data_IF_796310277280
#
_entry.id   IF_796310277280
#
_cell.length_a   1.000
_cell.length_b   1.000
_cell.length_c   1.000
_cell.angle_alpha   90.00
_cell.angle_beta   90.00
_cell.angle_gamma   90.00
#
_symmetry.space_group_name_H-M   'P 1'
#
loop_
_entity.id
_entity.type
_entity.pdbx_description
1 polymer ?
#
# COMPACT_ATOMS: atom_id res chain seq x y z
N UNK A 1 45.27 -42.27 46.00
CA UNK A 1 45.58 -43.34 46.66
C UNK A 1 44.56 -44.24 46.16
N UNK A 2 44.95 -45.30 45.62
CA UNK A 2 44.89 -46.20 45.18
C UNK A 2 43.60 -46.92 45.85
N UNK A 3 42.13 -46.88 45.57
CA UNK A 3 41.10 -47.75 46.10
C UNK A 3 41.31 -49.13 46.18
N UNK A 4 42.00 -50.09 46.83
CA UNK A 4 42.13 -51.85 46.56
C UNK A 4 40.62 -52.28 46.64
N UNK A 5 39.97 -52.66 45.45
CA UNK A 5 38.58 -53.58 45.86
C UNK A 5 39.23 -54.78 46.71
N UNK A 6 38.61 -54.77 47.83
CA UNK A 6 38.24 -56.14 48.76
C UNK A 6 37.77 -57.03 48.29
N UNK A 7 38.34 -58.65 47.84
CA UNK A 7 37.86 -59.74 46.85
C UNK A 7 36.72 -60.10 48.25
N UNK A 8 35.76 -61.02 47.72
CA UNK A 8 35.18 -61.93 49.29
C UNK A 8 36.04 -62.86 49.87
N UNK A 9 36.72 -63.08 49.41
CA UNK A 9 38.06 -64.41 50.27
C UNK A 9 38.64 -63.26 51.72
N UNK A 10 38.84 -62.07 51.87
CA UNK A 10 39.43 -61.59 52.67
C UNK A 10 38.24 -61.60 53.76
N UNK A 11 36.74 -61.77 54.04
CA UNK A 11 35.75 -61.69 55.04
C UNK A 11 36.19 -63.24 55.85
N UNK A 12 36.46 -64.48 55.09
CA UNK A 12 36.28 -65.62 55.95
C UNK A 12 37.47 -65.40 56.92
N UNK A 13 38.89 -64.67 56.85
CA UNK A 13 39.24 -64.46 58.39
C UNK A 13 39.74 -63.58 58.87
N UNK A 14 39.07 -62.78 59.11
CA UNK A 14 39.26 -61.48 59.63
C UNK A 14 38.07 -61.23 60.63
N UNK A 15 38.91 -60.92 61.95
CA UNK A 15 38.15 -60.57 63.13
C UNK A 15 37.52 -59.90 62.83
N UNK A 16 36.20 -60.41 63.43
CA UNK A 16 34.77 -59.53 63.85
C UNK A 16 34.87 -58.08 64.01
N UNK A 17 35.68 -57.38 65.01
CA UNK A 17 35.69 -56.56 65.22
C UNK A 17 36.22 -55.24 63.89
N UNK A 18 37.27 -55.56 63.29
CA UNK A 18 37.58 -55.74 62.04
C UNK A 18 36.83 -55.07 60.74
N UNK A 19 35.73 -56.40 60.76
CA UNK A 19 34.28 -56.41 59.64
C UNK A 19 33.66 -55.23 60.47
N UNK A 20 32.96 -54.99 62.07
CA UNK A 20 31.86 -54.13 62.51
C UNK A 20 32.69 -52.51 62.52
N UNK A 21 33.86 -52.53 62.15
CA UNK A 21 34.90 -51.21 62.13
C UNK A 21 34.54 -50.97 60.44
N UNK A 22 34.63 -51.59 60.01
CA UNK A 22 34.80 -51.27 58.20
C UNK A 22 33.06 -51.60 57.63
N UNK A 23 32.27 -51.79 58.29
CA UNK A 23 30.77 -51.62 58.22
C UNK A 23 30.41 -50.16 58.40
N UNK A 24 30.84 -50.14 59.63
CA UNK A 24 30.73 -48.22 60.31
C UNK A 24 31.08 -47.35 59.41
N UNK A 25 32.54 -47.63 58.67
CA UNK A 25 33.14 -46.70 57.84
C UNK A 25 31.98 -46.74 56.34
N UNK A 26 31.91 -47.61 55.76
CA UNK A 26 31.20 -48.03 55.04
C UNK A 26 29.65 -47.16 54.73
N UNK A 27 29.02 -47.39 55.89
CA UNK A 27 27.72 -46.75 56.69
C UNK A 27 28.23 -45.50 56.26
N UNK A 28 28.75 -44.76 56.78
CA UNK A 28 29.34 -43.39 57.12
C UNK A 28 29.48 -42.86 55.38
N UNK A 29 30.24 -43.13 54.63
CA UNK A 29 30.68 -43.16 53.42
C UNK A 29 29.66 -43.16 52.41
N UNK A 30 28.66 -43.69 53.09
CA UNK A 30 27.11 -43.84 51.99
C UNK A 30 26.51 -42.49 52.64
N UNK A 31 25.96 -42.42 53.98
CA UNK A 31 25.63 -41.59 54.07
C UNK A 31 25.61 -40.17 53.59
N UNK A 32 27.28 -39.60 53.66
CA UNK A 32 27.69 -39.29 52.83
C UNK A 32 27.77 -38.91 51.64
N UNK A 33 27.36 -39.72 50.68
CA UNK A 33 27.28 -39.86 49.19
C UNK A 33 26.02 -39.46 48.94
N UNK A 34 24.69 -39.86 50.12
CA UNK A 34 23.50 -39.60 50.09
C UNK A 34 23.79 -38.11 50.28
N UNK A 35 24.18 -37.76 51.13
CA UNK A 35 23.72 -35.86 51.57
C UNK A 35 24.48 -35.06 50.61
N UNK A 36 25.71 -35.57 49.47
CA UNK A 36 25.63 -34.78 48.42
C UNK A 36 24.75 -35.04 47.37
N UNK A 37 24.35 -36.38 46.98
CA UNK A 37 23.71 -36.64 45.97
C UNK A 37 22.39 -35.45 46.31
N UNK A 38 21.69 -35.64 48.09
CA UNK A 38 20.94 -35.02 47.57
C UNK A 38 20.99 -33.10 47.66
N UNK A 39 22.61 -32.54 48.06
CA UNK A 39 22.34 -31.54 47.75
C UNK A 39 22.91 -31.15 45.81
N UNK A 40 23.27 -32.01 45.74
CA UNK A 40 23.33 -31.72 44.44
C UNK A 40 21.80 -31.63 43.58
N UNK A 41 21.07 -32.62 43.74
CA UNK A 41 19.59 -32.55 43.27
C UNK A 41 19.32 -31.47 43.69
N UNK A 42 19.36 -30.95 44.60
CA UNK A 42 18.58 -29.72 45.36
C UNK A 42 19.05 -28.50 44.37
N UNK A 43 20.32 -28.82 44.20
CA UNK A 43 21.11 -27.71 43.40
C UNK A 43 20.68 -27.73 41.98
N UNK A 44 20.42 -28.57 41.33
CA UNK A 44 19.82 -28.64 40.07
C UNK A 44 18.31 -28.35 39.91
N UNK A 45 17.64 -28.90 41.12
CA UNK A 45 16.03 -28.39 41.04
C UNK A 45 15.87 -26.61 41.08
N UNK A 46 16.86 -26.10 41.79
CA UNK A 46 16.88 -25.01 42.07
C UNK A 46 16.67 -23.99 40.64
N UNK A 47 18.49 -24.28 40.13
CA UNK A 47 18.97 -23.93 38.57
C UNK A 47 17.81 -24.17 37.68
N UNK A 48 17.14 -25.21 37.59
CA UNK A 48 15.91 -25.74 36.77
C UNK A 48 14.79 -24.33 36.77
N UNK A 49 14.42 -24.14 38.11
CA UNK A 49 13.54 -23.22 38.81
C UNK A 49 13.26 -21.40 38.11
N UNK A 50 14.92 -21.82 38.75
CA UNK A 50 15.43 -20.55 37.92
C UNK A 50 15.44 -20.10 36.26
N UNK A 51 15.76 -21.13 35.53
CA UNK A 51 15.45 -20.73 34.27
C UNK A 51 14.66 -20.42 34.01
N UNK A 52 13.38 -21.50 34.92
CA UNK A 52 12.05 -21.76 34.32
C UNK A 52 11.41 -19.61 34.48
N UNK A 53 12.16 -19.14 35.56
CA UNK A 53 11.31 -18.11 36.07
C UNK A 53 11.45 -16.95 35.16
N UNK A 54 12.74 -17.05 34.84
CA UNK A 54 13.58 -16.54 33.73
C UNK A 54 12.82 -16.74 32.48
N UNK A 55 12.67 -17.80 31.72
CA UNK A 55 12.22 -17.88 30.75
C UNK A 55 10.55 -16.85 30.74
N UNK A 56 9.66 -17.18 31.37
CA UNK A 56 8.43 -16.86 31.91
C UNK A 56 8.61 -15.31 31.93
N UNK A 57 9.30 -14.39 32.55
CA UNK A 57 9.46 -13.06 32.64
C UNK A 57 10.11 -12.95 31.03
N UNK A 58 10.74 -13.45 30.35
CA UNK A 58 11.07 -13.11 28.86
C UNK A 58 9.49 -13.33 27.77
N UNK A 59 9.20 -14.52 28.35
CA UNK A 59 7.59 -14.18 27.23
C UNK A 59 6.99 -13.19 27.83
N UNK A 60 6.37 -12.77 29.15
CA UNK A 60 5.77 -11.67 29.61
C UNK A 60 6.24 -10.63 28.92
N UNK A 61 7.69 -10.27 29.16
CA UNK A 61 8.11 -9.41 28.45
C UNK A 61 7.77 -9.13 26.64
N UNK A 62 8.11 -9.89 26.33
CA UNK A 62 7.76 -10.45 24.55
C UNK A 62 6.42 -10.31 24.27
N UNK A 63 4.98 -10.52 25.53
CA UNK A 63 3.79 -10.30 25.37
C UNK A 63 3.47 -9.04 25.38
N UNK A 64 4.28 -7.66 26.30
CA UNK A 64 3.89 -6.74 26.17
C UNK A 64 4.34 -5.88 25.22
N UNK A 65 5.66 -6.52 24.64
CA UNK A 65 6.10 -5.70 23.42
C UNK A 65 5.45 -6.10 22.42
N UNK A 66 5.20 -7.26 22.27
CA UNK A 66 3.62 -7.47 21.18
C UNK A 66 2.39 -6.31 21.26
N UNK A 67 2.01 -6.64 22.26
CA UNK A 67 0.60 -5.59 22.62
C UNK A 67 1.16 -4.37 21.91
N UNK A 68 1.78 -3.92 22.73
CA UNK A 68 2.58 -2.27 22.66
C UNK A 68 2.56 -2.14 21.44
N UNK A 69 3.12 -3.08 20.72
CA UNK A 69 3.89 -2.99 19.30
C UNK A 69 2.40 -3.04 18.01
N UNK A 70 1.34 -3.58 18.85
CA UNK A 70 0.25 -4.22 18.22
C UNK A 70 -0.66 -2.41 17.85
N UNK A 71 -0.89 -2.21 19.00
CA UNK A 71 -1.06 -0.42 19.73
C UNK A 71 -0.86 0.24 18.68
N UNK A 72 0.29 0.57 18.77
CA UNK A 72 0.90 1.78 17.85
C UNK A 72 0.72 1.33 16.19
N UNK A 73 0.94 0.05 15.72
CA UNK A 73 0.24 0.03 14.49
C UNK A 73 -1.21 0.12 14.67
N UNK A 74 -2.27 -0.20 14.99
CA UNK A 74 -3.37 0.41 15.33
C UNK A 74 -3.33 1.62 15.25
N UNK A 75 -2.84 2.79 15.98
CA UNK A 75 -2.67 4.43 16.14
C UNK A 75 -2.18 5.23 14.91
N UNK A 76 -1.19 4.20 14.05
CA UNK A 76 -0.46 4.96 12.83
C UNK A 76 -1.72 4.55 11.75
N UNK A 77 -1.58 3.43 11.71
CA UNK A 77 -3.39 3.09 10.36
C UNK A 77 -4.73 4.19 10.91
N UNK A 78 -4.99 4.62 11.85
CA UNK A 78 -6.33 4.83 11.86
C UNK A 78 -5.88 6.67 11.79
N UNK A 79 -4.89 6.73 11.87
CA UNK A 79 -3.97 8.29 11.66
C UNK A 79 -3.69 8.58 9.68
N UNK A 80 -3.60 7.30 9.35
CA UNK A 80 -2.80 7.07 7.77
C UNK A 80 -4.68 7.08 7.58
N UNK A 81 -5.38 6.42 8.18
CA UNK A 81 -7.05 6.95 7.41
C UNK A 81 -7.42 7.92 7.32
N UNK A 82 -7.53 8.54 8.37
CA UNK A 82 -7.81 10.37 8.69
C UNK A 82 -7.17 11.09 7.84
N UNK A 83 -5.74 10.64 7.46
CA UNK A 83 -5.41 11.81 6.81
C UNK A 83 -5.58 11.77 5.32
N UNK A 84 -5.66 10.52 4.50
CA UNK A 84 -6.32 9.92 3.48
C UNK A 84 -7.79 10.57 3.30
N UNK A 85 -8.79 10.39 4.19
CA UNK A 85 -9.55 10.82 4.44
C UNK A 85 -9.81 12.66 4.13
N UNK A 86 -9.07 13.44 4.82
CA UNK A 86 -8.98 14.66 4.45
C UNK A 86 -7.99 15.25 2.91
N UNK A 87 -7.38 14.14 2.43
CA UNK A 87 -7.42 14.37 0.97
C UNK A 87 -7.58 14.36 0.25
N UNK A 88 -8.61 13.36 0.59
CA UNK A 88 -9.48 12.85 -0.81
C UNK A 88 -11.04 14.05 -0.71
N UNK A 89 -11.11 14.40 0.44
CA UNK A 89 -12.05 15.44 0.71
C UNK A 89 -11.60 17.03 0.25
N UNK A 90 -10.34 17.09 0.37
CA UNK A 90 -9.35 18.47 -0.31
C UNK A 90 -9.58 18.33 -2.05
N UNK A 91 -8.69 16.77 -2.37
CA UNK A 91 -8.88 17.00 -3.68
C UNK A 91 -10.12 16.65 -4.50
N UNK A 92 -11.08 15.91 -4.11
CA UNK A 92 -12.16 15.52 -4.83
C UNK A 92 -12.14 14.52 -5.74
N UNK A 93 -12.94 14.97 -7.24
CA UNK A 93 -12.80 13.54 -8.21
C UNK A 93 -11.37 13.65 -8.44
N UNK A 94 -10.36 13.88 -8.25
CA UNK A 94 -8.78 13.73 -9.24
C UNK A 94 -8.10 12.59 -7.72
N UNK A 95 -8.71 12.68 -6.71
CA UNK A 95 -8.47 11.51 -6.06
C UNK A 95 -8.57 10.22 -6.24
N UNK A 96 -9.96 10.08 -7.18
CA UNK A 96 -10.39 8.77 -7.29
C UNK A 96 -9.79 7.68 -8.21
N UNK A 97 -9.16 8.34 -8.90
CA UNK A 97 -7.78 7.94 -9.59
C UNK A 97 -7.00 6.73 -8.57
N UNK A 98 -7.01 6.71 -7.77
CA UNK A 98 -6.02 6.48 -6.62
C UNK A 98 -6.77 5.19 -5.56
N UNK A 99 -7.83 5.09 -5.92
CA UNK A 99 -9.07 4.38 -5.51
C UNK A 99 -9.73 5.08 -4.26
N UNK A 100 -11.23 4.98 -3.95
CA UNK A 100 -11.88 5.72 -2.93
C UNK A 100 -11.91 5.08 -1.21
N UNK A 101 -11.09 3.91 -1.44
CA UNK A 101 -10.25 2.98 -0.75
C UNK A 101 -9.08 3.52 0.04
N UNK A 102 -8.98 3.30 1.25
CA UNK A 102 -7.35 3.79 1.49
C UNK A 102 -6.41 2.85 0.47
N UNK A 103 -5.67 3.26 0.27
CA UNK A 103 -4.60 2.59 -0.93
C UNK A 103 -3.62 1.29 0.32
N UNK A 104 -3.53 -0.03 -0.19
CA UNK A 104 -3.05 -0.55 0.76
C UNK A 104 -1.64 -0.15 1.44
N UNK A 105 -1.60 -0.40 2.72
CA UNK A 105 -0.24 -0.07 3.28
C UNK A 105 0.71 -0.83 2.75
N UNK A 106 1.65 -0.28 2.10
CA UNK A 106 2.72 -0.89 1.23
C UNK A 106 4.25 -0.81 2.22
N UNK A 107 4.35 -1.64 3.35
CA UNK A 107 5.17 -1.66 3.84
C UNK A 107 6.66 -0.99 3.44
N UNK A 108 7.24 -0.05 3.65
CA UNK A 108 8.26 1.07 3.15
C UNK A 108 9.70 0.04 3.05
N UNK A 109 10.49 -0.46 2.39
CA UNK A 109 11.47 -1.12 2.35
C UNK A 109 12.20 0.17 2.98
N UNK A 110 11.95 -0.32 4.71
CA UNK A 110 12.77 0.76 5.47
C UNK A 110 14.24 0.56 5.12
N UNK A 111 14.76 1.51 4.53
CA UNK A 111 16.10 2.22 4.31
C UNK A 111 16.88 3.11 5.38
N UNK A 112 16.07 3.87 6.35
CA UNK A 112 16.05 4.73 6.99
C UNK A 112 15.74 4.80 8.76
N UNK A 113 16.47 4.94 9.45
CA UNK A 113 16.45 5.02 11.11
C UNK A 113 14.71 5.92 11.24
N UNK A 114 14.27 6.65 10.67
CA UNK A 114 13.35 7.27 10.33
C UNK A 114 11.59 6.33 10.95
N UNK A 115 11.42 7.59 12.20
CA UNK A 115 10.32 6.84 12.64
C UNK A 115 8.61 7.24 11.91
N UNK A 116 7.74 5.64 11.87
CA UNK A 116 6.68 6.23 11.18
C UNK A 116 5.98 7.60 11.46
N UNK A 117 6.12 7.86 12.67
CA UNK A 117 5.02 9.15 12.92
C UNK A 117 5.91 10.24 12.35
N UNK A 118 7.24 10.60 11.54
CA UNK A 118 7.69 11.80 11.36
C UNK A 118 7.25 11.36 9.89
N UNK A 119 6.98 10.45 9.21
CA UNK A 119 6.36 10.25 7.65
C UNK A 119 4.88 10.93 7.84
N UNK A 120 4.13 10.53 8.61
CA UNK A 120 2.99 10.97 8.70
C UNK A 120 2.58 12.29 9.31
N UNK A 121 3.68 12.76 9.89
CA UNK A 121 3.53 14.36 10.33
C UNK A 121 4.21 15.28 8.81
N UNK A 122 4.98 14.44 7.95
CA UNK A 122 5.24 15.30 6.77
C UNK A 122 4.28 15.00 6.16
N UNK A 123 3.27 14.15 5.71
CA UNK A 123 2.22 14.12 4.97
C UNK A 123 0.95 14.90 5.89
N UNK A 124 0.71 14.59 7.07
CA UNK A 124 -0.04 16.23 7.60
C UNK A 124 0.46 17.51 7.00
N UNK A 125 1.47 17.94 6.65
CA UNK A 125 2.06 18.95 6.28
C UNK A 125 1.41 19.57 5.31
N UNK A 126 1.89 18.34 4.18
CA UNK A 126 1.37 18.56 2.60
C UNK A 126 0.14 18.52 2.56
N UNK A 127 -0.39 17.44 3.47
CA UNK A 127 -1.94 17.62 3.02
C UNK A 127 -2.57 19.14 3.30
N UNK A 128 -1.77 19.49 4.56
CA UNK A 128 -2.61 20.69 5.44
C UNK A 128 -2.45 21.77 4.02
N UNK A 129 -0.84 21.89 3.38
CA UNK A 129 -1.08 22.94 2.22
C UNK A 129 -1.33 22.37 0.86
N UNK A 130 -1.84 21.16 1.10
CA UNK A 130 -2.77 20.70 -0.50
C UNK A 130 -3.67 22.02 -0.84
N UNK A 131 -3.84 22.63 -1.74
CA UNK A 131 -4.60 23.50 -2.57
C UNK A 131 -5.68 23.02 -2.81
N UNK A 132 -6.87 23.02 -2.01
CA UNK A 132 -8.50 22.92 -2.67
C UNK A 132 -8.68 22.31 -3.84
N UNK A 133 -9.12 21.15 -4.58
CA UNK A 133 -9.77 21.73 -6.02
C UNK A 133 -11.11 23.00 -6.19
N UNK A 134 -10.33 23.51 -7.00
CA UNK A 134 -11.27 25.10 -7.38
C UNK A 134 -12.51 24.57 -8.03
N UNK A 135 -13.82 24.83 -7.79
CA UNK A 135 -14.78 24.67 -8.35
C UNK A 135 -15.33 24.93 -9.67
N UNK A 136 -15.88 23.95 -10.49
CA UNK A 136 -15.86 24.40 -11.88
C UNK A 136 -17.10 25.61 -11.83
N UNK A 137 -16.43 26.91 -12.24
CA UNK A 137 -16.99 28.02 -12.18
C UNK A 137 -18.35 27.98 -13.02
N UNK A 138 -19.74 28.46 -13.31
CA UNK A 138 -20.08 28.51 -14.89
C UNK A 138 -19.50 28.52 -15.78
N UNK A 139 -18.32 29.94 -15.61
CA UNK A 139 -17.88 30.31 -16.91
C UNK A 139 -17.03 29.09 -17.36
N UNK A 140 -16.09 28.15 -16.87
CA UNK A 140 -15.23 27.17 -17.68
C UNK A 140 -16.45 26.13 -18.44
N UNK A 141 -17.39 26.06 -17.80
CA UNK A 141 -18.15 24.93 -18.54
C UNK A 141 -18.72 25.62 -19.75
N UNK A 142 -19.03 27.06 -19.51
CA UNK A 142 -19.16 27.99 -20.87
C UNK A 142 -17.75 27.76 -22.14
N UNK A 143 -16.66 28.07 -21.45
CA UNK A 143 -15.47 27.75 -22.32
C UNK A 143 -15.23 26.57 -22.88
N UNK A 144 -15.71 25.41 -22.04
CA UNK A 144 -15.67 24.44 -22.64
C UNK A 144 -16.47 23.92 -23.91
N UNK A 145 -17.88 24.28 -23.40
CA UNK A 145 -18.80 24.30 -24.83
C UNK A 145 -18.16 25.12 -25.84
N UNK A 146 -17.52 26.22 -25.86
CA UNK A 146 -17.33 27.21 -26.92
C UNK A 146 -16.09 26.19 -27.72
N UNK A 147 -15.43 25.73 -26.69
CA UNK A 147 -14.29 24.68 -27.67
C UNK A 147 -15.15 23.30 -28.19
N UNK A 148 -16.30 22.81 -27.95
CA UNK A 148 -17.32 21.94 -28.51
C UNK A 148 -17.83 22.40 -29.80
N UNK A 149 -18.36 23.86 -29.72
CA UNK A 149 -18.51 24.17 -31.20
C UNK A 149 -17.54 24.81 -31.84
N UNK A 150 -16.23 24.99 -31.46
CA UNK A 150 -15.29 25.36 -32.12
C UNK A 150 -14.81 24.37 -33.25
N UNK A 151 -14.73 23.17 -32.66
CA UNK A 151 -14.47 21.56 -33.09
C UNK A 151 -15.58 21.17 -33.93
N UNK A 152 -16.56 21.39 -33.75
CA UNK A 152 -17.65 21.16 -34.69
C UNK A 152 -17.31 22.02 -35.97
N UNK A 153 -17.05 23.72 -35.62
CA UNK A 153 -17.43 24.59 -37.22
C UNK A 153 -15.83 23.96 -37.91
N UNK A 154 -14.64 23.82 -37.03
CA UNK A 154 -13.71 23.50 -37.68
C UNK A 154 -13.58 22.00 -38.12
N UNK A 155 -14.36 20.58 -37.77
CA UNK A 155 -15.04 19.55 -38.99
C UNK A 155 -15.18 19.97 -40.15
N UNK A 156 -16.58 21.36 -40.11
CA UNK A 156 -17.44 21.52 -40.94
C UNK A 156 -16.63 22.26 -42.40
N UNK A 157 -15.66 23.01 -41.89
CA UNK A 157 -14.68 23.74 -42.70
C UNK A 157 -14.00 22.51 -43.38
N UNK A 158 -13.42 21.38 -42.63
CA UNK A 158 -12.08 21.08 -43.34
C UNK A 158 -12.82 20.21 -44.02
N UNK A 159 -14.22 19.07 -43.90
CA UNK A 159 -14.95 18.18 -44.63
C UNK A 159 -15.19 19.32 -45.88
N UNK A 160 -15.40 20.47 -46.29
CA UNK A 160 -16.20 21.22 -47.12
C UNK A 160 -14.42 21.41 -47.58
N UNK A 161 -13.29 22.18 -47.58
CA UNK A 161 -12.38 21.69 -48.12
C UNK A 161 -11.91 20.55 -49.27
N UNK A 162 -12.10 19.55 -48.17
CA UNK A 162 -11.76 17.87 -48.53
C UNK A 162 -12.87 17.93 -49.64
N UNK A 163 -14.06 17.83 -49.47
CA UNK A 163 -15.00 17.79 -50.54
C UNK A 163 -14.42 18.51 -52.08
N UNK A 164 -14.30 19.97 -51.54
CA UNK A 164 -14.19 20.87 -52.66
C UNK A 164 -12.95 20.37 -53.50
N UNK A 165 -11.58 19.71 -52.68
CA UNK A 165 -10.14 19.33 -53.50
C UNK A 165 -10.93 18.10 -54.09
N UNK A 166 -11.76 16.55 -53.89
CA UNK A 166 -11.76 15.65 -53.93
C UNK A 166 -12.45 15.86 -55.05
N UNK A 167 -13.45 16.37 -56.10
CA UNK A 167 -14.41 16.46 -57.31
C UNK A 167 -13.61 16.61 -58.68
N UNK A 168 -12.06 16.59 -58.44
CA UNK A 168 -10.90 16.76 -59.36
C UNK A 168 -10.33 15.41 -59.64
N UNK A 169 -10.12 14.58 -59.05
CA UNK A 169 -9.30 13.57 -58.99
C UNK A 169 -10.75 11.90 -59.73
N UNK A 170 -9.68 11.53 -60.76
CA UNK A 170 -10.57 10.28 -61.15
C UNK A 170 -9.07 9.39 -60.59
N UNK A 171 -9.91 8.43 -60.46
CA UNK A 171 -8.84 7.29 -59.60
C UNK A 171 -10.11 6.45 -58.25
N UNK A 172 -9.28 5.51 -57.84
CA UNK A 172 -9.67 4.96 -55.86
C UNK A 172 -9.87 6.01 -54.99
N UNK A 173 -9.26 7.22 -55.09
CA UNK A 173 -9.25 8.40 -54.21
C UNK A 173 -10.66 8.86 -54.15
N UNK A 174 -11.56 8.61 -55.39
CA UNK A 174 -12.88 9.36 -55.35
C UNK A 174 -14.21 8.71 -54.52
N UNK A 175 -13.53 7.23 -54.20
CA UNK A 175 -14.38 6.86 -53.38
C UNK A 175 -14.10 6.99 -51.80
N UNK A 176 -12.66 6.75 -51.63
CA UNK A 176 -12.16 6.72 -50.16
C UNK A 176 -12.03 8.10 -49.47
N UNK A 177 -13.07 9.24 -50.83
CA UNK A 177 -12.57 10.50 -49.97
C UNK A 177 -13.19 11.05 -48.94
N UNK A 178 -14.80 10.46 -49.09
CA UNK A 178 -15.98 10.38 -48.12
C UNK A 178 -15.83 10.07 -47.26
N UNK A 179 -15.30 8.85 -46.92
CA UNK A 179 -14.92 8.11 -45.91
C UNK A 179 -14.05 8.93 -44.62
N UNK A 180 -12.74 9.70 -45.39
CA UNK A 180 -11.51 10.17 -45.22
C UNK A 180 -11.94 11.21 -43.94
N UNK A 181 -13.05 12.45 -44.84
CA UNK A 181 -14.12 13.43 -44.63
C UNK A 181 -14.75 13.31 -43.45
N UNK A 182 -15.43 12.05 -43.49
CA UNK A 182 -16.34 11.79 -42.29
C UNK A 182 -15.24 11.18 -40.87
N UNK A 183 -14.04 10.69 -41.27
CA UNK A 183 -13.34 10.69 -40.00
C UNK A 183 -12.42 11.88 -39.63
N UNK A 184 -12.12 13.17 -40.74
CA UNK A 184 -11.70 14.18 -40.38
C UNK A 184 -12.90 14.89 -39.17
N UNK A 185 -14.47 14.97 -39.75
CA UNK A 185 -15.08 15.46 -39.46
C UNK A 185 -15.11 14.89 -37.93
N UNK A 186 -15.37 13.46 -37.23
CA UNK A 186 -15.42 12.99 -36.36
C UNK A 186 -14.21 13.17 -35.34
N UNK A 187 -12.59 13.27 -36.04
CA UNK A 187 -11.96 13.52 -35.39
C UNK A 187 -11.63 14.93 -34.54
N UNK A 188 -12.06 15.67 -35.64
CA UNK A 188 -12.03 17.26 -34.73
C UNK A 188 -12.62 17.38 -33.09
N UNK A 189 -13.64 16.94 -33.26
CA UNK A 189 -14.22 17.13 -31.94
C UNK A 189 -13.74 16.41 -30.78
N UNK A 190 -12.61 15.43 -30.86
CA UNK A 190 -11.99 14.45 -30.01
C UNK A 190 -10.70 15.41 -29.87
N UNK A 191 -9.62 15.99 -30.97
CA UNK A 191 -8.98 17.24 -30.61
C UNK A 191 -9.33 18.24 -29.95
N UNK A 192 -10.65 18.64 -29.77
CA UNK A 192 -11.04 19.92 -29.42
C UNK A 192 -11.19 19.30 -27.73
N UNK A 193 -11.47 18.47 -26.90
CA UNK A 193 -11.23 17.30 -26.20
C UNK A 193 -9.89 17.49 -25.46
N UNK A 194 -8.80 17.40 -26.13
CA UNK A 194 -7.53 16.96 -25.65
C UNK A 194 -6.98 18.56 -25.69
N UNK A 195 -7.60 19.47 -26.53
CA UNK A 195 -7.13 20.92 -26.24
C UNK A 195 -7.95 21.65 -24.81
N UNK A 196 -9.15 21.15 -25.04
CA UNK A 196 -9.82 21.63 -23.42
C UNK A 196 -9.31 20.92 -21.96
N UNK A 197 -8.76 19.78 -21.88
CA UNK A 197 -7.88 18.48 -20.96
C UNK A 197 -6.83 19.53 -20.81
N UNK A 198 -6.11 19.93 -21.81
CA UNK A 198 -4.50 20.62 -21.81
C UNK A 198 -4.75 21.80 -21.16
N UNK A 199 -5.65 22.44 -21.69
CA UNK A 199 -6.49 24.14 -20.61
C UNK A 199 -6.62 23.85 -19.59
N UNK A 200 -7.55 22.66 -19.06
CA UNK A 200 -8.06 22.04 -17.95
C UNK A 200 -6.23 21.92 -16.91
N UNK A 201 -5.94 21.31 -17.51
CA UNK A 201 -4.52 20.52 -16.42
C UNK A 201 -4.18 21.86 -16.19
N UNK A 202 -3.73 22.49 -17.16
CA UNK A 202 -2.84 23.92 -16.49
C UNK A 202 -3.49 24.64 -15.75
N UNK A 203 -4.95 24.69 -15.60
CA UNK A 203 -5.59 25.34 -14.68
C UNK A 203 -6.23 24.84 -13.41
N UNK A 204 -5.46 23.63 -13.03
CA UNK A 204 -5.66 22.68 -11.85
C UNK A 204 -7.27 22.22 -11.94
N UNK A 205 -8.12 22.44 -12.91
CA UNK A 205 -9.47 21.89 -12.93
C UNK A 205 -9.70 20.65 -13.30
N UNK A 206 -10.00 19.84 -12.23
CA UNK A 206 -10.15 18.16 -12.75
C UNK A 206 -11.89 18.06 -14.28
N UNK A 207 -11.50 17.82 -15.24
CA UNK A 207 -12.41 17.13 -16.39
C UNK A 207 -13.18 16.25 -15.50
N UNK A 208 -14.61 16.42 -15.05
CA UNK A 208 -15.58 15.86 -15.10
C UNK A 208 -15.89 14.92 -16.25
N UNK A 209 -16.31 13.55 -16.09
CA UNK A 209 -17.01 13.00 -16.91
C UNK A 209 -18.14 13.86 -18.26
N UNK A 210 -18.97 13.98 -16.98
CA UNK A 210 -20.31 15.22 -17.73
C UNK A 210 -19.97 16.14 -18.63
N UNK A 211 -18.29 16.81 -18.16
CA UNK A 211 -18.00 17.99 -19.20
C UNK A 211 -17.12 17.23 -20.46
N UNK A 212 -16.58 15.87 -20.29
CA UNK A 212 -16.35 15.60 -21.66
C UNK A 212 -17.38 15.16 -22.52
N UNK A 213 -18.83 14.42 -21.97
CA UNK A 213 -19.72 14.51 -22.78
C UNK A 213 -20.41 15.77 -23.27
N UNK A 214 -20.55 16.64 -22.41
CA UNK A 214 -21.35 18.27 -23.12
C UNK A 214 -20.73 18.60 -23.82
N UNK A 215 -19.02 18.61 -23.88
CA UNK A 215 -18.10 18.60 -24.92
C UNK A 215 -18.50 18.28 -26.46
N UNK A 216 -18.49 16.95 -26.07
CA UNK A 216 -18.44 16.19 -27.24
C UNK A 216 -20.37 15.92 -27.93
N UNK A 217 -21.39 16.61 -27.19
CA UNK A 217 -22.65 16.17 -27.53
C UNK A 217 -22.52 17.71 -28.09
N UNK A 218 -22.00 18.65 -27.68
CA UNK A 218 -22.18 20.07 -28.45
C UNK A 218 -21.34 20.08 -29.91
N UNK A 219 -20.02 19.45 -29.34
CA UNK A 219 -19.56 19.50 -31.16
C UNK A 219 -20.45 18.90 -31.75
N UNK A 220 -20.42 17.70 -31.85
CA UNK A 220 -21.80 16.52 -32.36
C UNK A 220 -22.73 17.19 -32.95
N UNK A 221 -23.59 18.19 -31.74
CA UNK A 221 -25.09 19.01 -32.64
C UNK A 221 -24.54 20.03 -33.70
N UNK A 222 -23.48 20.91 -33.19
CA UNK A 222 -22.82 21.65 -34.31
C UNK A 222 -22.47 20.81 -35.36
N UNK A 223 -22.13 20.01 -35.63
CA UNK A 223 -21.36 19.43 -36.82
C UNK A 223 -22.55 19.15 -37.59
N UNK A 224 -23.49 18.24 -36.97
CA UNK A 224 -24.67 18.08 -37.34
C UNK A 224 -25.94 18.83 -37.89
N UNK A 225 -26.10 19.87 -37.02
CA UNK A 225 -27.28 20.60 -37.44
C UNK A 225 -26.61 21.68 -38.60
N UNK A 226 -24.81 21.82 -38.89
CA UNK A 226 -24.46 22.55 -40.01
C UNK A 226 -24.45 21.61 -41.40
N UNK A 227 -24.57 20.00 -41.02
CA UNK A 227 -24.34 19.40 -42.31
C UNK A 227 -26.02 19.59 -42.87
N UNK A 228 -26.71 19.15 -41.78
CA UNK A 228 -28.28 19.70 -41.85
C UNK A 228 -28.83 20.01 -42.78
N UNK A 229 -28.31 21.81 -42.37
CA UNK A 229 -28.13 23.66 -42.93
C UNK A 229 -27.69 23.45 -44.31
N UNK A 230 -26.56 22.44 -44.41
CA UNK A 230 -25.80 22.36 -45.82
C UNK A 230 -26.55 21.96 -46.56
N UNK A 231 -26.86 20.27 -46.26
CA UNK A 231 -27.30 19.20 -47.23
C UNK A 231 -28.47 19.39 -47.36
N UNK A 232 -29.51 20.06 -47.08
CA UNK A 232 -30.70 20.54 -47.68
C UNK A 232 -31.01 20.91 -49.15
N UNK A 233 -29.85 21.38 -49.67
CA UNK A 233 -29.52 21.98 -50.93
C UNK A 233 -29.11 20.64 -52.14
#
# INVERSE_FOLDING_TARGET
MTQRDVQPADFETADYRVVLRRLATLDEEAASLRAEAGRWHDGRVAAADDAVRQADQQLRDAKQAVAEAQRNLEEVDARAAGLWSDYVHKVGPAAERFGRTVPQPVIPRQRSERNAADYLDEVATKVKYTEKARPLTFGIKLLFGAFGVAGGLAGVAAYRVLRANGGSQTGTWKDALPVVALVVLLACPVLSVVAAKKVADRRGVGLDAATVATILLAGMITAGALLGAIGVQ
#
